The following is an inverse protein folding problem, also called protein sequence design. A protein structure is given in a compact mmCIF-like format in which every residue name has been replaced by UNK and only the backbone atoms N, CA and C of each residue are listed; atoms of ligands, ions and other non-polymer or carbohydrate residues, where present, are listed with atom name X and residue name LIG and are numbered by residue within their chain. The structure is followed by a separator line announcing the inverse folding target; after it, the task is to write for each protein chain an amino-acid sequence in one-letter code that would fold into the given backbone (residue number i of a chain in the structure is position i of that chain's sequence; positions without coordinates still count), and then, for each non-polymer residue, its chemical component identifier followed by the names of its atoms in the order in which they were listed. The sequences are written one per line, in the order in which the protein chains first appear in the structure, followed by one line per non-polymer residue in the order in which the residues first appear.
data_IF_623835084665
#
_entry.id   IF_623835084665
#
_cell.length_a   1.000
_cell.length_b   1.000
_cell.length_c   1.000
_cell.angle_alpha   90.00
_cell.angle_beta   90.00
_cell.angle_gamma   90.00
#
_symmetry.space_group_name_H-M   'P 1'
#
loop_
_entity.id
_entity.type
_entity.pdbx_description
1 polymer ?
2 polymer ?
#
# COMPACT_ATOMS: atom_id res chain seq x y z
N UNK A 1 -4.30 -23.26 9.73
CA UNK A 1 -4.54 -22.48 10.95
C UNK A 1 -4.26 -20.99 10.71
N UNK A 2 -4.23 -20.15 11.77
CA UNK A 2 -4.10 -18.70 11.67
C UNK A 2 -2.84 -18.18 10.94
N UNK A 3 -1.78 -18.97 10.82
CA UNK A 3 -0.64 -18.69 9.93
C UNK A 3 -1.03 -18.92 8.47
N UNK A 4 -1.44 -20.14 8.10
CA UNK A 4 -1.76 -20.44 6.69
C UNK A 4 -2.95 -19.63 6.16
N UNK A 5 -3.83 -19.17 7.04
CA UNK A 5 -4.94 -18.29 6.70
C UNK A 5 -4.45 -16.97 6.09
N UNK A 6 -3.25 -16.53 6.49
CA UNK A 6 -2.64 -15.29 6.04
C UNK A 6 -2.00 -15.43 4.65
N UNK A 7 -1.50 -16.61 4.31
CA UNK A 7 -1.05 -16.96 2.97
C UNK A 7 -2.21 -17.19 2.01
N UNK A 8 -3.30 -17.81 2.49
CA UNK A 8 -4.49 -18.07 1.67
C UNK A 8 -4.99 -16.78 1.04
N UNK A 9 -5.18 -15.71 1.82
CA UNK A 9 -5.61 -14.42 1.28
C UNK A 9 -4.53 -13.73 0.45
N UNK A 10 -3.23 -13.96 0.73
CA UNK A 10 -2.12 -13.46 -0.10
C UNK A 10 -2.23 -14.08 -1.49
N UNK A 11 -2.12 -15.39 -1.62
CA UNK A 11 -2.19 -16.07 -2.93
C UNK A 11 -3.52 -15.79 -3.66
N UNK A 12 -4.65 -15.91 -2.97
CA UNK A 12 -6.00 -15.79 -3.56
C UNK A 12 -6.32 -14.36 -3.96
N UNK A 13 -6.00 -13.38 -3.12
CA UNK A 13 -6.10 -11.97 -3.46
C UNK A 13 -5.09 -11.54 -4.53
N UNK A 14 -3.84 -12.00 -4.46
CA UNK A 14 -2.82 -11.67 -5.48
C UNK A 14 -3.26 -12.18 -6.86
N UNK A 15 -3.72 -13.43 -6.97
CA UNK A 15 -4.20 -14.00 -8.23
C UNK A 15 -5.42 -13.28 -8.81
N UNK A 16 -6.18 -12.53 -8.00
CA UNK A 16 -7.22 -11.61 -8.44
C UNK A 16 -6.65 -10.23 -8.82
N UNK A 17 -5.69 -9.69 -8.06
CA UNK A 17 -5.16 -8.35 -8.28
C UNK A 17 -4.35 -8.30 -9.58
N UNK A 18 -3.53 -9.32 -9.84
CA UNK A 18 -2.73 -9.43 -11.06
C UNK A 18 -3.58 -9.74 -12.30
N UNK A 19 -4.77 -10.30 -12.11
CA UNK A 19 -5.78 -10.50 -13.15
C UNK A 19 -6.60 -9.22 -13.45
N UNK A 20 -6.42 -8.16 -12.66
CA UNK A 20 -7.13 -6.88 -12.79
C UNK A 20 -8.38 -6.75 -11.93
N UNK A 21 -8.67 -7.74 -11.07
CA UNK A 21 -9.84 -7.89 -10.20
C UNK A 21 -9.55 -7.34 -8.79
N UNK A 22 -9.14 -6.07 -8.69
CA UNK A 22 -8.71 -5.40 -7.48
C UNK A 22 -9.80 -5.45 -6.40
N UNK A 23 -11.05 -5.17 -6.80
CA UNK A 23 -12.27 -5.22 -6.00
C UNK A 23 -12.47 -6.59 -5.33
N UNK A 24 -12.20 -7.68 -6.08
CA UNK A 24 -12.29 -9.06 -5.60
C UNK A 24 -11.13 -9.41 -4.68
N UNK A 25 -9.94 -8.87 -4.94
CA UNK A 25 -8.74 -9.08 -4.13
C UNK A 25 -8.82 -8.39 -2.76
N UNK A 26 -9.55 -7.28 -2.67
CA UNK A 26 -9.75 -6.56 -1.41
C UNK A 26 -10.44 -7.45 -0.40
N UNK A 27 -11.51 -8.09 -0.84
CA UNK A 27 -12.33 -8.96 0.00
C UNK A 27 -11.55 -10.18 0.49
N UNK A 28 -10.54 -10.60 -0.29
CA UNK A 28 -9.60 -11.62 0.12
C UNK A 28 -8.72 -11.12 1.27
N UNK A 29 -7.89 -10.07 1.06
CA UNK A 29 -6.96 -9.60 2.09
C UNK A 29 -7.68 -9.14 3.36
N UNK A 30 -8.93 -8.67 3.22
CA UNK A 30 -9.81 -8.32 4.34
C UNK A 30 -9.93 -9.47 5.35
N UNK A 31 -10.09 -10.71 4.88
CA UNK A 31 -10.22 -11.89 5.76
C UNK A 31 -8.96 -12.12 6.59
N UNK A 32 -7.79 -11.83 6.02
CA UNK A 32 -6.50 -12.07 6.66
C UNK A 32 -6.20 -11.05 7.76
N UNK A 33 -6.50 -9.76 7.54
CA UNK A 33 -6.38 -8.74 8.61
C UNK A 33 -7.30 -9.06 9.78
N UNK A 34 -8.42 -9.73 9.52
CA UNK A 34 -9.36 -10.14 10.56
C UNK A 34 -8.96 -11.49 11.21
N UNK A 35 -8.10 -12.26 10.54
CA UNK A 35 -7.62 -13.58 10.97
C UNK A 35 -6.29 -13.49 11.75
N UNK A 36 -5.50 -12.42 11.50
CA UNK A 36 -4.14 -12.25 12.02
C UNK A 36 -3.89 -10.83 12.53
N UNK A 37 -4.01 -9.85 11.63
CA UNK A 37 -3.84 -8.43 11.95
C UNK A 37 -2.40 -8.05 12.35
N UNK A 38 -1.41 -8.83 11.96
CA UNK A 38 0.00 -8.65 12.34
C UNK A 38 0.99 -8.65 11.15
N UNK A 39 0.59 -9.18 9.98
CA UNK A 39 1.34 -9.03 8.73
C UNK A 39 0.97 -7.72 8.03
N UNK A 40 1.98 -6.88 7.75
CA UNK A 40 1.82 -5.58 7.08
C UNK A 40 1.52 -5.70 5.58
N UNK A 41 1.74 -6.87 5.01
CA UNK A 41 1.49 -7.18 3.61
C UNK A 41 -0.02 -7.20 3.30
N UNK A 42 -0.82 -7.91 4.10
CA UNK A 42 -2.28 -7.99 3.93
C UNK A 42 -2.94 -6.61 3.74
N UNK A 43 -2.73 -5.64 4.66
CA UNK A 43 -3.25 -4.28 4.49
C UNK A 43 -2.56 -3.54 3.35
N UNK A 44 -1.28 -3.79 3.07
CA UNK A 44 -0.57 -3.14 1.95
C UNK A 44 -1.16 -3.50 0.58
N UNK A 45 -1.52 -4.76 0.37
CA UNK A 45 -2.14 -5.18 -0.88
C UNK A 45 -3.59 -4.71 -0.99
N UNK A 46 -4.38 -4.76 0.11
CA UNK A 46 -5.71 -4.15 0.14
C UNK A 46 -5.67 -2.65 -0.17
N UNK A 47 -4.68 -1.94 0.36
CA UNK A 47 -4.45 -0.52 0.05
C UNK A 47 -4.14 -0.31 -1.44
N UNK A 48 -3.20 -1.08 -2.00
CA UNK A 48 -2.86 -1.03 -3.42
C UNK A 48 -4.08 -1.26 -4.31
N UNK A 49 -4.84 -2.33 -4.05
CA UNK A 49 -6.08 -2.63 -4.73
C UNK A 49 -7.10 -1.48 -4.68
N UNK A 50 -7.39 -0.89 -3.52
CA UNK A 50 -8.21 0.33 -3.38
C UNK A 50 -7.65 1.49 -4.21
N UNK A 51 -6.32 1.66 -4.25
CA UNK A 51 -5.65 2.67 -5.08
C UNK A 51 -5.79 2.39 -6.59
N UNK A 52 -6.00 1.14 -6.99
CA UNK A 52 -6.25 0.74 -8.39
C UNK A 52 -7.70 0.94 -8.82
N UNK A 53 -8.62 1.23 -7.89
CA UNK A 53 -10.04 1.62 -8.13
C UNK A 53 -10.35 3.03 -7.62
N UNK A 54 -9.29 3.80 -7.37
CA UNK A 54 -9.34 5.23 -7.04
C UNK A 54 -10.09 5.53 -5.72
N UNK A 55 -9.88 4.62 -4.76
CA UNK A 55 -10.44 4.63 -3.40
C UNK A 55 -9.39 5.12 -2.40
N UNK A 56 -8.76 6.25 -2.69
CA UNK A 56 -7.71 6.85 -1.89
C UNK A 56 -8.13 7.12 -0.44
N UNK A 57 -9.41 7.41 -0.19
CA UNK A 57 -9.97 7.50 1.16
C UNK A 57 -9.78 6.18 1.95
N UNK A 58 -9.94 5.04 1.28
CA UNK A 58 -9.81 3.72 1.92
C UNK A 58 -8.35 3.26 1.95
N UNK A 59 -7.62 3.58 0.89
CA UNK A 59 -6.20 3.22 0.73
C UNK A 59 -5.26 4.05 1.62
N UNK A 60 -5.59 5.29 1.99
CA UNK A 60 -4.88 6.03 3.03
C UNK A 60 -4.83 5.19 4.31
N UNK A 61 -6.00 4.69 4.73
CA UNK A 61 -6.19 4.01 6.02
C UNK A 61 -5.47 2.67 6.04
N UNK A 62 -5.56 1.91 4.94
CA UNK A 62 -4.89 0.61 4.81
C UNK A 62 -3.37 0.73 4.62
N UNK A 63 -2.90 1.79 3.98
CA UNK A 63 -1.46 2.11 4.00
C UNK A 63 -0.97 2.42 5.42
N UNK A 64 -1.70 3.25 6.18
CA UNK A 64 -1.38 3.51 7.59
C UNK A 64 -1.36 2.19 8.36
N UNK A 65 -2.38 1.35 8.21
CA UNK A 65 -2.44 0.07 8.90
C UNK A 65 -1.21 -0.78 8.63
N UNK A 66 -0.76 -0.90 7.37
CA UNK A 66 0.48 -1.62 7.06
C UNK A 66 1.72 -1.04 7.76
N UNK A 67 1.79 0.28 7.94
CA UNK A 67 2.89 0.94 8.64
C UNK A 67 2.81 0.67 10.15
N UNK A 68 1.62 0.47 10.71
CA UNK A 68 1.43 0.15 12.11
C UNK A 68 1.86 -1.27 12.45
N UNK A 69 1.80 -2.21 11.50
CA UNK A 69 2.25 -3.58 11.74
C UNK A 69 3.76 -3.73 11.52
N UNK A 70 4.35 -2.87 10.66
CA UNK A 70 5.78 -2.93 10.31
C UNK A 70 6.65 -1.78 10.84
N UNK A 71 6.39 -0.54 10.42
CA UNK A 71 7.10 0.67 10.85
C UNK A 71 8.26 1.06 9.93
N UNK A 72 8.82 0.06 9.24
CA UNK A 72 9.95 0.19 8.34
C UNK A 72 9.60 -0.06 6.86
N UNK A 73 8.31 -0.24 6.58
CA UNK A 73 7.80 -0.55 5.24
C UNK A 73 7.77 0.71 4.37
N UNK A 74 8.89 0.99 3.71
CA UNK A 74 9.05 2.22 2.91
C UNK A 74 8.00 2.32 1.80
N UNK A 75 7.65 1.19 1.17
CA UNK A 75 6.58 1.11 0.19
C UNK A 75 5.24 1.52 0.77
N UNK A 76 4.88 1.09 1.97
CA UNK A 76 3.63 1.51 2.60
C UNK A 76 3.52 3.05 2.73
N UNK A 77 4.65 3.76 2.89
CA UNK A 77 4.66 5.24 2.89
C UNK A 77 4.46 5.82 1.49
N UNK A 78 5.19 5.35 0.46
CA UNK A 78 5.03 5.81 -0.93
C UNK A 78 3.59 5.60 -1.46
N UNK A 79 3.01 4.44 -1.12
CA UNK A 79 1.62 4.10 -1.42
C UNK A 79 0.66 5.05 -0.72
N UNK A 80 0.84 5.33 0.57
CA UNK A 80 0.04 6.31 1.30
C UNK A 80 0.13 7.69 0.65
N UNK A 81 1.34 8.15 0.31
CA UNK A 81 1.53 9.41 -0.39
C UNK A 81 0.76 9.46 -1.70
N UNK A 82 0.77 8.39 -2.50
CA UNK A 82 -0.03 8.33 -3.73
C UNK A 82 -1.54 8.41 -3.44
N UNK A 83 -2.03 7.78 -2.37
CA UNK A 83 -3.42 7.96 -1.94
C UNK A 83 -3.70 9.42 -1.56
N UNK A 84 -2.96 9.98 -0.58
CA UNK A 84 -3.22 11.33 -0.05
C UNK A 84 -3.07 12.40 -1.12
N UNK A 85 -2.28 12.13 -2.15
CA UNK A 85 -2.10 12.98 -3.34
C UNK A 85 -3.45 13.26 -4.00
N UNK A 86 -4.13 12.20 -4.45
CA UNK A 86 -5.38 12.31 -5.21
C UNK A 86 -6.60 12.46 -4.29
N UNK A 87 -6.38 12.36 -2.98
CA UNK A 87 -7.34 12.68 -1.91
C UNK A 87 -7.44 14.19 -1.65
N UNK A 88 -6.50 14.98 -2.17
CA UNK A 88 -6.42 16.42 -1.99
C UNK A 88 -5.49 16.84 -0.85
N UNK A 89 -5.09 15.88 0.00
CA UNK A 89 -4.11 16.02 1.08
C UNK A 89 -2.66 15.98 0.55
N UNK A 90 -2.37 16.72 -0.53
CA UNK A 90 -1.09 16.73 -1.25
C UNK A 90 0.11 16.95 -0.30
N UNK A 91 0.00 17.93 0.59
CA UNK A 91 1.03 18.23 1.59
C UNK A 91 1.22 17.10 2.62
N UNK A 92 0.17 16.34 2.98
CA UNK A 92 0.34 15.12 3.79
C UNK A 92 1.04 14.00 3.02
N UNK A 93 0.80 13.87 1.70
CA UNK A 93 1.51 12.90 0.88
C UNK A 93 3.02 13.16 0.81
N UNK A 94 3.43 14.43 0.73
CA UNK A 94 4.85 14.81 0.81
C UNK A 94 5.50 14.29 2.09
N UNK A 95 4.85 14.49 3.24
CA UNK A 95 5.35 14.03 4.55
C UNK A 95 5.55 12.51 4.61
N UNK A 96 4.82 11.79 3.74
CA UNK A 96 5.02 10.35 3.54
C UNK A 96 6.18 10.04 2.57
N UNK A 97 6.31 10.72 1.44
CA UNK A 97 7.39 10.46 0.48
C UNK A 97 8.78 10.87 1.01
N UNK A 98 8.85 11.95 1.81
CA UNK A 98 10.06 12.37 2.52
C UNK A 98 10.57 11.29 3.50
N UNK A 99 9.66 10.42 3.99
CA UNK A 99 10.00 9.24 4.81
C UNK A 99 10.59 8.11 3.98
N UNK A 100 10.04 7.82 2.80
CA UNK A 100 10.48 6.69 1.97
C UNK A 100 11.99 6.78 1.71
N UNK A 101 12.52 7.99 1.55
CA UNK A 101 13.94 8.23 1.29
C UNK A 101 14.87 7.97 2.49
N UNK A 102 14.33 7.94 3.71
CA UNK A 102 15.05 7.55 4.93
C UNK A 102 15.31 6.03 4.95
N UNK A 103 14.29 5.27 4.55
CA UNK A 103 14.28 3.82 4.52
C UNK A 103 14.92 3.26 3.23
N UNK A 104 14.84 4.00 2.12
CA UNK A 104 15.52 3.74 0.83
C UNK A 104 16.22 5.01 0.30
N UNK A 105 17.49 5.27 0.69
CA UNK A 105 18.35 6.41 0.30
C UNK A 105 18.71 6.56 -1.20
N UNK A 106 17.79 6.20 -2.09
CA UNK A 106 17.89 6.31 -3.55
C UNK A 106 16.57 6.05 -4.28
N UNK A 107 15.44 6.00 -3.57
CA UNK A 107 14.17 5.52 -4.12
C UNK A 107 13.61 6.43 -5.24
N UNK A 108 13.51 5.91 -6.45
CA UNK A 108 13.09 6.66 -7.63
C UNK A 108 11.62 7.06 -7.56
N UNK A 109 10.76 6.21 -7.01
CA UNK A 109 9.36 6.53 -6.71
C UNK A 109 9.25 7.64 -5.66
N UNK A 110 10.07 7.64 -4.61
CA UNK A 110 10.03 8.67 -3.57
C UNK A 110 10.55 10.02 -4.05
N UNK A 111 11.36 10.03 -5.10
CA UNK A 111 11.82 11.27 -5.72
C UNK A 111 10.80 11.77 -6.75
N UNK A 112 10.24 10.85 -7.55
CA UNK A 112 9.33 11.18 -8.66
C UNK A 112 7.91 11.47 -8.20
N UNK A 113 7.28 10.55 -7.46
CA UNK A 113 5.91 10.71 -6.98
C UNK A 113 5.76 11.89 -6.00
N UNK A 114 6.88 12.32 -5.41
CA UNK A 114 7.02 13.52 -4.58
C UNK A 114 7.17 14.80 -5.39
N UNK A 115 7.82 14.72 -6.55
CA UNK A 115 7.97 15.86 -7.46
C UNK A 115 6.61 16.38 -7.97
N UNK A 116 5.62 15.49 -8.09
CA UNK A 116 4.23 15.81 -8.48
C UNK A 116 3.53 16.69 -7.44
N UNK A 117 3.87 16.50 -6.16
CA UNK A 117 3.38 17.30 -5.02
C UNK A 117 3.83 18.77 -5.13
N UNK A 118 5.05 18.97 -5.65
CA UNK A 118 5.72 20.29 -5.68
C UNK A 118 5.41 21.12 -6.94
N UNK A 119 5.19 20.48 -8.10
CA UNK A 119 4.83 21.10 -9.40
C UNK A 119 3.57 21.99 -9.35
N UNK A 120 3.47 22.96 -10.27
CA UNK A 120 2.27 23.78 -10.54
C UNK A 120 1.28 23.07 -11.46
N UNK B 1 8.10 -6.12 -10.71
CA UNK B 1 9.31 -5.70 -11.42
C UNK B 1 10.08 -4.70 -10.56
N UNK B 2 11.23 -5.13 -10.04
CA UNK B 2 12.10 -4.35 -9.15
C UNK B 2 11.48 -4.03 -7.77
N UNK B 3 12.17 -3.24 -6.92
CA UNK B 3 11.70 -2.80 -5.60
C UNK B 3 10.67 -1.66 -5.72
N UNK B 4 9.55 -1.93 -6.40
CA UNK B 4 8.48 -0.98 -6.69
C UNK B 4 7.23 -1.17 -5.82
N UNK B 5 6.44 -0.09 -5.71
CA UNK B 5 5.29 -0.06 -4.79
C UNK B 5 4.01 -0.68 -5.35
N UNK B 6 3.78 -0.66 -6.68
CA UNK B 6 2.52 -1.14 -7.27
C UNK B 6 2.46 -2.66 -7.50
N UNK B 7 3.52 -3.38 -7.11
CA UNK B 7 3.57 -4.84 -7.02
C UNK B 7 3.18 -5.30 -5.60
N UNK B 8 2.46 -6.43 -5.52
CA UNK B 8 1.88 -6.99 -4.28
C UNK B 8 2.74 -8.13 -3.71
N UNK B 9 2.96 -8.15 -2.39
CA UNK B 9 4.04 -8.98 -1.79
C UNK B 9 3.79 -10.49 -1.71
#
# INVERSE_FOLDING_TARGET
GPHMQAISEKDRGNGFFKEGKYERAIECYTRGIAADGANALLPANRAMAYLKIQKYEEAEKDCTQAILLDGSYSKAFARRGTARTFLGKLNEAKQDFETVLLLEPGNKQAVTELSKIKKK
SGPTIEEVD
#
